data_IF_240637311658
#
_entry.id   IF_240637311658
#
_cell.length_a   1.000
_cell.length_b   1.000
_cell.length_c   1.000
_cell.angle_alpha   90.00
_cell.angle_beta   90.00
_cell.angle_gamma   90.00
#
_symmetry.space_group_name_H-M   'P 1'
#
loop_
_entity.id
_entity.type
_entity.pdbx_description
1 polymer ?
#
# COMPACT_ATOMS: atom_id res chain seq x y z
N UNK A 1 -12.46 -14.72 -31.96
CA UNK A 1 -11.69 -16.14 -31.65
C UNK A 1 -12.49 -16.55 -29.94
N UNK A 2 -12.84 -17.40 -29.69
CA UNK A 2 -13.87 -17.87 -28.59
C UNK A 2 -12.75 -18.00 -27.45
N UNK A 3 -12.77 -17.17 -26.22
CA UNK A 3 -12.07 -17.25 -25.20
C UNK A 3 -12.17 -18.62 -24.18
N UNK A 4 -10.87 -18.93 -24.26
CA UNK A 4 -10.73 -20.50 -23.57
C UNK A 4 -10.83 -19.83 -22.19
N UNK A 5 -12.05 -20.56 -21.50
CA UNK A 5 -11.89 -20.25 -20.11
C UNK A 5 -10.96 -20.25 -19.25
N UNK A 6 -9.91 -19.00 -18.95
CA UNK A 6 -9.02 -19.54 -17.81
C UNK A 6 -9.46 -20.20 -16.58
N UNK A 7 -8.65 -21.32 -16.26
CA UNK A 7 -8.74 -21.93 -15.22
C UNK A 7 -8.60 -21.09 -13.87
N UNK A 8 -9.33 -21.10 -12.93
CA UNK A 8 -8.81 -19.99 -11.48
C UNK A 8 -7.57 -19.88 -11.03
N UNK A 9 -6.81 -20.68 -11.57
CA UNK A 9 -5.65 -20.87 -10.71
C UNK A 9 -4.57 -20.26 -11.67
N UNK A 10 -4.53 -20.19 -13.16
CA UNK A 10 -3.43 -19.61 -13.71
C UNK A 10 -3.42 -18.91 -14.45
N UNK A 11 -4.52 -17.69 -13.78
CA UNK A 11 -4.20 -16.52 -13.75
C UNK A 11 -3.77 -15.62 -12.76
N UNK A 12 -3.66 -16.37 -11.53
CA UNK A 12 -3.21 -15.90 -10.16
C UNK A 12 -1.77 -16.19 -10.30
N UNK A 13 -1.33 -17.16 -10.82
CA UNK A 13 -0.01 -17.49 -10.97
C UNK A 13 0.77 -16.45 -12.01
N UNK A 14 0.18 -16.51 -13.00
CA UNK A 14 0.79 -15.00 -13.47
C UNK A 14 0.76 -14.19 -13.46
N UNK A 15 -0.06 -13.41 -12.58
CA UNK A 15 -0.22 -12.06 -12.16
C UNK A 15 1.01 -12.18 -11.01
N UNK A 16 0.52 -13.04 -10.06
CA UNK A 16 2.08 -13.04 -9.12
C UNK A 16 3.31 -13.26 -9.31
N UNK A 17 3.52 -13.67 -10.35
CA UNK A 17 5.09 -14.00 -11.02
C UNK A 17 5.17 -12.61 -11.59
N UNK A 18 4.05 -12.39 -12.68
CA UNK A 18 4.17 -10.80 -13.45
C UNK A 18 4.97 -9.74 -12.20
N UNK A 19 3.95 -9.45 -11.31
CA UNK A 19 4.27 -8.66 -10.96
C UNK A 19 5.21 -9.14 -9.15
N UNK A 20 5.55 -9.81 -9.12
CA UNK A 20 6.42 -10.08 -8.00
C UNK A 20 6.20 -10.36 -6.76
N UNK A 21 4.24 -10.63 -6.23
CA UNK A 21 3.85 -10.75 -5.62
C UNK A 21 3.57 -11.78 -4.94
N UNK A 22 3.88 -12.07 -3.37
CA UNK A 22 3.62 -13.60 -3.01
C UNK A 22 2.18 -13.61 -2.55
N UNK A 23 1.90 -15.17 -3.43
CA UNK A 23 0.61 -15.47 -3.23
C UNK A 23 -0.38 -15.54 -2.38
N UNK A 24 0.04 -15.89 -0.78
CA UNK A 24 -0.62 -16.85 -0.02
C UNK A 24 -0.02 -14.91 0.81
N UNK A 25 0.27 -14.11 0.71
CA UNK A 25 0.14 -12.57 1.35
C UNK A 25 -0.77 -12.10 0.69
N UNK A 26 -0.91 -12.16 -1.06
CA UNK A 26 -2.00 -11.28 -1.37
C UNK A 26 -3.49 -12.05 -1.45
N UNK A 27 -3.82 -12.93 -1.00
CA UNK A 27 -4.79 -13.86 -0.79
C UNK A 27 -5.41 -13.18 0.88
N UNK A 28 -4.72 -12.58 1.39
CA UNK A 28 -4.74 -11.90 2.78
C UNK A 28 -5.68 -10.42 2.53
N UNK A 29 -5.70 -10.02 1.46
CA UNK A 29 -5.93 -8.62 0.83
C UNK A 29 -7.36 -9.15 0.37
N UNK A 30 -7.64 -9.95 0.18
CA UNK A 30 -9.30 -10.30 -0.14
C UNK A 30 -8.79 -10.29 -1.74
N UNK A 31 -8.14 -11.29 -2.14
CA UNK A 31 -7.44 -11.20 -3.57
C UNK A 31 -8.88 -12.37 -3.98
N UNK A 32 -9.37 -11.85 -5.34
CA UNK A 32 -10.22 -13.10 -6.09
C UNK A 32 -10.22 -12.93 -7.30
N UNK A 33 -10.61 -13.76 -8.41
CA UNK A 33 -10.15 -13.52 -10.08
C UNK A 33 -11.82 -12.69 -10.10
N UNK A 34 -11.57 -11.98 -11.25
CA UNK A 34 -12.16 -11.17 -11.42
C UNK A 34 -12.76 -10.23 -13.05
N UNK A 35 -13.35 -9.81 -13.78
CA UNK A 35 -13.38 -9.09 -14.86
C UNK A 35 -13.37 -7.20 -15.10
N UNK A 36 -12.51 -6.78 -15.44
CA UNK A 36 -12.35 -5.63 -16.12
C UNK A 36 -12.94 -5.28 -17.34
N UNK A 37 -13.65 -4.91 -18.15
CA UNK A 37 -13.63 -3.98 -19.40
C UNK A 37 -13.40 -5.55 -20.19
N UNK A 38 -13.85 -6.75 -19.70
CA UNK A 38 -14.59 -7.79 -20.54
C UNK A 38 -12.93 -8.76 -20.59
N UNK A 39 -11.88 -7.94 -19.54
CA UNK A 39 -10.18 -8.68 -19.20
C UNK A 39 -10.30 -9.27 -17.75
N UNK A 40 -9.79 -10.25 -17.57
CA UNK A 40 -9.53 -11.15 -16.96
C UNK A 40 -8.57 -9.94 -15.62
N UNK A 41 -8.76 -10.37 -14.37
CA UNK A 41 -8.02 -9.31 -13.52
C UNK A 41 -8.25 -9.95 -11.95
N UNK A 42 -6.75 -9.90 -11.44
CA UNK A 42 -6.96 -10.13 -9.58
C UNK A 42 -7.58 -8.77 -9.09
N UNK A 43 -8.84 -8.77 -8.59
CA UNK A 43 -9.29 -7.97 -7.43
C UNK A 43 -8.67 -8.34 -6.16
N UNK A 44 -8.57 -6.66 -5.87
CA UNK A 44 -8.43 -6.77 -3.84
C UNK A 44 -9.24 -6.02 -3.58
N UNK A 45 -9.72 -6.34 -1.81
CA UNK A 45 -9.94 -5.27 -1.23
C UNK A 45 -9.18 -3.52 -1.33
N UNK A 46 -10.26 -2.69 -1.43
CA UNK A 46 -9.78 -1.14 -0.55
C UNK A 46 -11.00 -0.60 0.38
N UNK A 47 -10.07 -0.20 1.68
CA UNK A 47 -11.32 0.55 2.55
C UNK A 47 -11.49 1.51 2.72
N UNK A 48 -12.15 1.69 3.29
CA UNK A 48 -12.99 3.11 3.30
C UNK A 48 -11.76 3.62 4.55
N UNK A 49 -12.31 5.26 5.16
CA UNK A 49 -11.59 5.88 5.82
C UNK A 49 -12.32 5.10 7.19
N UNK A 50 -13.86 4.35 7.48
CA UNK A 50 -14.36 3.94 8.34
C UNK A 50 -14.16 2.38 8.79
N UNK A 51 -12.81 1.78 7.98
CA UNK A 51 -12.84 0.62 8.38
C UNK A 51 -13.50 -0.62 7.31
N UNK A 52 -14.93 -0.04 6.39
CA UNK A 52 -15.08 -0.64 5.98
C UNK A 52 -14.51 -1.13 3.98
N UNK A 53 -14.49 -1.96 3.87
CA UNK A 53 -14.17 -2.72 2.46
C UNK A 53 -15.68 -1.73 1.46
N UNK A 54 -15.11 -1.11 0.74
CA UNK A 54 -15.97 -0.19 0.19
C UNK A 54 -15.91 -0.01 -1.37
N UNK A 55 -14.43 -0.81 -2.27
CA UNK A 55 -13.83 -0.37 -3.63
C UNK A 55 -12.88 -1.61 -3.77
N UNK A 56 -12.28 -1.54 -4.73
CA UNK A 56 -11.25 -2.46 -5.08
C UNK A 56 -10.36 -1.98 -6.21
N UNK A 57 -9.59 -2.86 -5.84
CA UNK A 57 -7.93 -2.62 -7.05
C UNK A 57 -8.01 -3.87 -8.04
N UNK A 58 -7.75 -3.48 -9.37
CA UNK A 58 -7.23 -4.18 -10.34
C UNK A 58 -6.32 -4.31 -10.59
N UNK A 59 -5.50 -5.30 -10.64
CA UNK A 59 -4.34 -5.86 -11.07
C UNK A 59 -4.35 -6.57 -12.60
N UNK A 60 -3.62 -6.35 -13.41
CA UNK A 60 -3.19 -7.95 -14.62
C UNK A 60 -2.14 -7.99 -14.11
N UNK A 61 -1.06 -9.01 -14.97
CA UNK A 61 -0.03 -9.14 -15.53
C UNK A 61 0.87 -8.23 -16.38
N UNK A 62 0.22 -7.86 -17.29
CA UNK A 62 0.76 -6.89 -18.33
C UNK A 62 0.26 -5.29 -17.00
N UNK A 63 0.94 -4.00 -17.47
CA UNK A 63 0.46 -2.78 -17.01
C UNK A 63 0.44 -2.29 -15.84
N UNK A 64 -0.39 -0.81 -15.75
CA UNK A 64 -0.86 -0.62 -14.34
C UNK A 64 -1.73 -1.25 -13.64
N UNK A 65 -1.73 -1.63 -12.70
CA UNK A 65 -3.09 -2.07 -11.61
C UNK A 65 -3.87 -0.48 -11.62
N UNK A 66 -5.01 -0.78 -11.57
CA UNK A 66 -5.79 0.65 -11.52
C UNK A 66 -6.78 0.36 -10.01
N UNK A 67 -7.20 1.15 -9.41
CA UNK A 67 -8.33 1.45 -8.38
C UNK A 67 -9.71 1.77 -8.87
N UNK A 68 -10.71 0.96 -8.11
CA UNK A 68 -11.86 1.49 -8.98
C UNK A 68 -12.25 3.35 -9.08
N UNK A 69 -12.82 3.92 -10.14
CA UNK A 69 -13.01 5.15 -10.40
C UNK A 69 -14.04 5.56 -9.28
N UNK A 70 -13.52 7.00 -9.33
CA UNK A 70 -14.57 8.38 -8.62
C UNK A 70 -13.86 8.07 -7.37
N UNK A 71 -15.27 7.71 -6.78
CA UNK A 71 -14.77 7.70 -4.73
C UNK A 71 -14.20 6.50 -4.26
N UNK A 72 -13.96 5.42 -4.92
CA UNK A 72 -13.15 4.55 -5.10
C UNK A 72 -11.56 4.30 -4.99
N UNK A 73 -11.33 5.99 -5.52
CA UNK A 73 -9.74 5.70 -5.85
C UNK A 73 -9.05 5.96 -4.68
N UNK A 74 -9.61 6.03 -3.23
CA UNK A 74 -8.91 6.62 -2.56
C UNK A 74 -8.82 5.50 -1.08
N UNK A 75 -9.17 4.05 -1.30
CA UNK A 75 -9.00 3.69 -0.58
C UNK A 75 -7.73 2.42 0.00
N UNK A 76 -7.82 2.38 1.28
CA UNK A 76 -6.51 1.56 1.70
C UNK A 76 -6.43 0.83 1.81
N UNK A 77 -5.33 -0.36 1.61
CA UNK A 77 -5.18 -1.69 1.36
C UNK A 77 -4.68 -2.39 2.41
N UNK A 78 -5.62 -3.64 2.79
CA UNK A 78 -5.33 -3.71 4.48
C UNK A 78 -5.14 -5.62 4.17
N UNK A 79 -5.02 -6.21 5.07
CA UNK A 79 -4.08 -7.81 4.67
C UNK A 79 -5.63 -8.40 5.60
N UNK A 80 -7.02 -8.18 5.18
CA UNK A 80 -7.92 -8.38 5.92
C UNK A 80 -8.08 -8.11 7.42
N UNK A 81 -7.84 -7.25 7.92
CA UNK A 81 -8.23 -6.73 9.46
C UNK A 81 -6.96 -5.33 9.02
N UNK A 82 -7.61 -4.15 10.65
CA UNK A 82 -7.77 -2.92 10.89
C UNK A 82 -6.48 -2.93 11.57
N UNK A 83 -5.64 -2.06 11.76
CA UNK A 83 -4.86 -1.74 13.05
C UNK A 83 -5.39 -1.56 14.04
N UNK A 84 -4.61 -2.17 14.96
CA UNK A 84 -5.39 -1.79 16.79
C UNK A 84 -4.30 -0.83 17.44
N UNK A 85 -4.96 -0.24 18.46
CA UNK A 85 -3.99 0.43 19.63
C UNK A 85 -2.76 -0.21 19.74
N UNK A 86 -1.46 0.19 19.90
CA UNK A 86 -0.52 -0.71 20.62
C UNK A 86 0.09 -1.42 19.42
N UNK A 87 -0.42 -1.50 18.30
CA UNK A 87 0.24 -2.37 17.24
C UNK A 87 1.62 -1.23 16.52
N UNK A 88 2.43 -2.30 15.98
CA UNK A 88 3.00 -1.52 14.96
C UNK A 88 2.75 -1.56 13.35
N UNK A 89 2.33 -0.59 12.80
CA UNK A 89 1.78 -1.01 11.43
C UNK A 89 3.05 -0.75 10.07
N UNK A 90 3.75 -1.55 9.36
CA UNK A 90 4.17 -0.69 7.85
C UNK A 90 3.16 0.10 6.96
N UNK A 91 3.88 1.27 6.88
CA UNK A 91 2.50 1.32 5.31
C UNK A 91 3.54 2.17 4.45
N UNK A 92 3.10 1.41 3.18
CA UNK A 92 3.86 1.55 2.38
C UNK A 92 3.20 1.82 0.99
N UNK A 93 3.83 2.77 -0.23
CA UNK A 93 3.23 2.76 -1.35
C UNK A 93 2.84 1.85 -2.42
N UNK A 94 1.42 1.81 -2.19
CA UNK A 94 0.65 0.28 -3.32
C UNK A 94 0.65 -1.04 -2.27
N UNK A 95 -0.27 -1.93 -2.78
CA UNK A 95 -0.25 -3.41 -2.46
C UNK A 95 0.66 -4.05 -2.48
N UNK A 96 1.38 -4.23 -3.33
CA UNK A 96 2.77 -4.67 -3.72
C UNK A 96 3.55 -5.08 -2.70
N UNK A 97 4.07 -3.85 -2.11
CA UNK A 97 5.19 -3.72 -1.20
C UNK A 97 4.14 -4.25 0.61
N UNK A 98 3.00 -3.97 0.40
CA UNK A 98 2.14 -4.05 1.91
C UNK A 98 2.08 -5.75 1.45
N UNK A 99 1.79 -6.53 0.42
CA UNK A 99 1.85 -8.28 0.34
C UNK A 99 3.47 -8.71 0.65
N UNK A 100 4.45 -7.80 0.11
CA UNK A 100 5.59 -8.65 0.65
C UNK A 100 6.18 -8.14 2.03
N UNK A 101 5.77 -7.62 3.20
CA UNK A 101 5.86 -7.26 4.44
C UNK A 101 5.02 -8.29 4.55
N UNK A 102 4.13 -8.00 4.64
CA UNK A 102 2.87 -9.09 5.01
C UNK A 102 4.00 -10.77 4.98
N UNK A 103 3.94 -10.74 4.15
CA UNK A 103 4.79 -12.37 3.48
C UNK A 103 6.14 -12.34 4.59
N UNK A 104 6.63 -11.30 4.51
CA UNK A 104 7.96 -11.69 5.93
C UNK A 104 6.80 -11.48 7.41
N UNK A 105 6.12 -11.10 7.75
CA UNK A 105 5.23 -11.54 8.94
C UNK A 105 4.72 -9.72 9.86
N UNK A 106 5.17 -8.75 8.65
CA UNK A 106 5.22 -7.77 9.54
C UNK A 106 3.34 -7.21 9.20
N UNK A 107 2.85 -6.21 10.06
CA UNK A 107 1.83 -6.03 9.99
C UNK A 107 1.57 -4.84 9.00
N UNK A 108 1.48 -5.24 7.92
CA UNK A 108 1.22 -3.90 6.69
C UNK A 108 0.56 -3.66 6.11
N UNK A 109 0.33 -2.11 5.41
CA UNK A 109 -1.13 -1.78 4.46
C UNK A 109 -0.12 -1.01 3.32
N UNK A 110 -1.25 -1.30 2.48
CA UNK A 110 -0.85 -0.27 1.00
C UNK A 110 -1.42 1.37 1.30
N UNK A 111 -1.17 2.19 0.44
CA UNK A 111 -1.79 3.18 -0.24
C UNK A 111 -2.13 3.59 -1.19
N UNK A 112 -2.79 3.83 -1.81
CA UNK A 112 -3.68 3.58 -3.19
C UNK A 112 -2.80 5.11 -4.28
N UNK A 113 -2.13 5.81 -3.29
CA UNK A 113 -0.86 6.55 -3.84
C UNK A 113 0.34 6.42 -3.00
N UNK A 114 0.85 7.83 -3.33
CA UNK A 114 2.08 7.94 -2.34
C UNK A 114 2.45 8.81 -1.16
N UNK A 115 1.20 8.44 -0.31
CA UNK A 115 0.85 8.91 1.13
C UNK A 115 -0.51 8.47 1.56
N UNK A 116 -0.71 8.28 2.93
CA UNK A 116 -1.57 8.20 3.59
C UNK A 116 -2.81 9.29 3.42
N UNK A 117 -4.13 9.09 2.81
CA UNK A 117 -4.92 10.28 2.54
C UNK A 117 -5.51 10.64 4.25
N UNK A 118 -5.56 12.17 4.56
CA UNK A 118 -6.01 12.35 6.09
C UNK A 118 -7.07 12.17 6.33
N UNK A 119 -8.37 11.73 5.56
CA UNK A 119 -9.21 11.06 6.00
C UNK A 119 -9.45 9.65 6.18
N UNK A 120 -8.02 8.86 6.28
CA UNK A 120 -7.90 7.33 6.53
C UNK A 120 -7.24 7.65 7.91
N UNK A 121 -6.44 8.82 8.27
CA UNK A 121 -5.60 8.62 9.42
C UNK A 121 -5.91 8.16 10.97
N UNK A 122 -7.78 8.17 10.98
CA UNK A 122 -8.14 7.74 12.05
C UNK A 122 -7.83 6.32 11.87
N UNK A 123 -7.92 5.76 11.23
CA UNK A 123 -7.74 4.09 10.96
C UNK A 123 -6.28 3.67 12.06
N UNK A 124 -5.18 4.87 11.98
CA UNK A 124 -4.37 4.83 13.13
C UNK A 124 -4.64 5.17 14.04
N UNK A 125 -5.43 5.47 15.16
CA UNK A 125 -5.48 5.35 15.95
C UNK A 125 -5.17 5.09 17.11
N UNK A 126 -3.67 5.80 17.66
CA UNK A 126 -2.82 5.07 19.20
C UNK A 126 -2.37 3.63 18.39
N UNK A 127 -1.62 3.40 17.18
CA UNK A 127 -0.66 3.16 16.58
C UNK A 127 0.64 3.57 16.46
N UNK A 128 1.65 2.65 16.35
CA UNK A 128 2.87 2.62 16.33
C UNK A 128 2.94 2.36 14.41
N UNK A 129 3.15 4.09 14.15
CA UNK A 129 3.73 4.08 12.32
C UNK A 129 4.67 4.17 12.30
N UNK A 130 5.04 2.75 10.85
CA UNK A 130 6.60 3.03 10.25
C UNK A 130 6.59 3.17 8.88
N UNK A 131 6.61 4.76 8.59
CA UNK A 131 6.43 5.06 7.48
C UNK A 131 7.54 4.35 5.86
N UNK A 132 7.27 3.71 5.10
CA UNK A 132 8.04 3.22 4.16
C UNK A 132 8.12 3.80 2.66
N UNK A 133 8.56 4.69 2.40
CA UNK A 133 8.70 5.43 1.36
C UNK A 133 9.32 4.44 -0.01
N UNK A 134 8.28 4.71 -0.98
CA UNK A 134 9.33 4.67 -2.64
C UNK A 134 11.01 5.48 -2.24
N UNK A 135 11.95 4.33 -3.01
CA UNK A 135 13.19 5.48 -3.11
C UNK A 135 13.03 6.29 -4.02
N UNK A 136 11.98 7.14 -4.79
CA UNK A 136 12.12 8.15 -5.66
C UNK A 136 11.52 9.41 -5.15
N UNK A 137 11.70 10.74 -5.44
CA UNK A 137 11.49 12.17 -5.31
C UNK A 137 10.01 11.98 -4.58
N UNK A 138 8.98 11.19 -5.27
CA UNK A 138 7.42 12.17 -4.84
C UNK A 138 7.22 10.92 -3.16
N UNK A 139 7.70 10.06 -3.44
CA UNK A 139 7.52 9.35 -2.03
C UNK A 139 8.22 9.57 -0.60
N UNK A 140 9.58 9.74 -1.28
CA UNK A 140 10.80 10.06 -0.44
C UNK A 140 10.56 11.58 0.21
N UNK A 141 10.49 12.46 -0.35
CA UNK A 141 9.84 14.44 -0.22
C UNK A 141 8.73 14.45 0.37
N UNK A 142 7.93 14.21 -0.52
CA UNK A 142 6.99 14.33 -0.51
C UNK A 142 5.68 13.76 0.49
N UNK A 143 5.75 12.59 -0.17
CA UNK A 143 4.69 11.50 0.48
C UNK A 143 4.79 10.92 1.86
N UNK A 144 6.47 10.59 2.41
CA UNK A 144 6.29 10.40 3.86
C UNK A 144 5.97 12.05 4.68
N UNK A 145 6.69 13.11 4.42
CA UNK A 145 5.87 14.63 4.86
C UNK A 145 4.78 14.47 5.01
N UNK A 146 3.75 14.33 3.84
CA UNK A 146 2.67 14.61 3.99
C UNK A 146 1.89 13.33 4.76
N UNK A 147 2.08 12.16 4.57
CA UNK A 147 1.62 11.02 5.82
C UNK A 147 1.91 11.19 7.40
N UNK A 148 2.80 11.68 7.19
CA UNK A 148 3.81 11.85 8.77
C UNK A 148 2.63 13.10 9.21
N UNK A 149 2.66 14.60 8.93
CA UNK A 149 1.62 15.17 9.02
C UNK A 149 -0.10 14.83 9.24
N UNK A 150 0.06 13.96 8.02
CA UNK A 150 -1.74 13.60 8.03
C UNK A 150 -1.72 12.64 9.57
N UNK A 151 -1.04 11.69 10.36
CA UNK A 151 -0.96 11.05 11.09
C UNK A 151 -0.88 11.52 12.77
N UNK A 152 -0.06 12.80 12.50
CA UNK A 152 0.33 13.22 13.55
C UNK A 152 -0.92 13.91 14.22
N UNK A 153 -0.68 13.49 15.78
CA UNK A 153 -1.39 13.40 16.81
C UNK A 153 -2.57 12.45 16.76
N UNK A 154 -2.54 11.70 15.99
CA UNK A 154 -3.62 10.40 15.75
C UNK A 154 -3.09 9.00 15.85
N UNK A 155 -1.60 9.05 15.76
CA UNK A 155 -1.09 8.26 15.75
C UNK A 155 -0.09 8.05 16.86
N UNK A 156 -0.08 6.92 17.15
CA UNK A 156 1.10 6.90 18.91
C UNK A 156 2.64 6.94 18.83
N UNK A 157 2.91 6.79 17.74
CA UNK A 157 4.18 6.94 17.34
C UNK A 157 4.06 7.42 15.19
N UNK A 158 5.53 8.00 15.03
CA UNK A 158 5.35 7.90 13.86
C UNK A 158 7.05 7.42 12.99
N UNK A 159 7.36 6.81 12.64
CA UNK A 159 9.01 6.49 12.27
C UNK A 159 8.86 6.29 10.57
N UNK A 160 10.33 7.19 10.17
CA UNK A 160 10.30 6.66 8.88
C UNK A 160 11.63 5.64 8.78
N UNK A 161 11.13 4.74 8.07
CA UNK A 161 12.14 3.46 7.54
C UNK A 161 12.90 4.10 6.35
N UNK A 162 14.29 4.24 6.27
CA UNK A 162 15.10 3.74 4.99
C UNK A 162 15.22 2.90 4.42
N UNK A 163 15.04 2.45 3.06
CA UNK A 163 15.59 1.32 2.22
C UNK A 163 16.98 1.16 1.80
N UNK A 164 17.30 0.27 1.85
CA UNK A 164 19.51 0.52 1.14
C UNK A 164 18.96 0.85 -0.64
N UNK A 165 19.65 1.34 -0.64
CA UNK A 165 19.96 2.25 -1.89
C UNK A 165 20.41 3.98 -2.42
N UNK A 166 20.04 4.04 -3.55
CA UNK A 166 20.92 5.45 -3.78
C UNK A 166 19.51 6.30 -3.29
N UNK A 167 20.24 7.44 -2.95
CA UNK A 167 18.72 8.58 -2.59
C UNK A 167 18.60 9.31 -3.88
N UNK A 168 17.31 9.77 -3.88
CA UNK A 168 16.70 10.71 -5.00
C UNK A 168 17.28 12.00 -4.64
N UNK A 169 18.17 12.52 -5.98
CA UNK A 169 19.02 14.24 -5.57
C UNK A 169 17.96 15.06 -5.19
N UNK A 170 18.78 15.43 -3.62
CA UNK A 170 17.66 16.60 -3.19
C UNK A 170 18.32 18.13 -4.16
N UNK A 171 17.13 18.68 -4.31
CA UNK A 171 16.70 19.74 -5.06
C UNK A 171 17.35 20.54 -3.89
N UNK A 172 18.25 21.63 -4.19
CA UNK A 172 18.88 22.41 -3.15
C UNK A 172 17.52 23.65 -2.32
N UNK A 173 17.07 23.48 -2.46
CA UNK A 173 15.21 24.67 -2.02
C UNK A 173 14.58 24.06 -0.84
N UNK A 174 15.46 22.47 -0.52
CA UNK A 174 14.43 22.07 0.25
C UNK A 174 14.87 21.77 2.07
N UNK A 175 16.05 22.74 2.27
CA UNK A 175 15.93 22.93 3.89
C UNK A 175 15.78 23.28 4.51
N UNK A 176 14.24 23.11 4.81
CA UNK A 176 13.48 23.23 6.39
C UNK A 176 13.22 21.73 6.85
N UNK A 177 13.18 22.16 8.57
CA UNK A 177 12.71 21.48 9.74
C UNK A 177 12.92 19.63 9.63
N UNK A 178 13.41 20.09 11.32
CA UNK A 178 12.98 19.03 12.50
C UNK A 178 13.89 17.86 12.23
N UNK A 179 14.28 17.77 14.02
CA UNK A 179 15.16 16.18 14.24
C UNK A 179 14.18 15.34 13.67
N UNK A 180 14.79 14.25 13.23
CA UNK A 180 13.83 12.76 12.85
C UNK A 180 14.92 12.16 13.48
N UNK A 181 14.40 10.72 13.93
CA UNK A 181 15.24 9.23 13.93
C UNK A 181 15.12 8.51 13.19
N UNK A 182 16.09 8.54 11.47
CA UNK A 182 16.07 7.60 10.76
C UNK A 182 15.64 6.05 11.84
N UNK A 183 15.37 5.18 11.32
CA UNK A 183 15.58 3.92 11.70
C UNK A 183 16.21 3.16 10.13
N UNK A 184 17.24 2.23 10.48
CA UNK A 184 17.65 1.41 9.50
C UNK A 184 16.44 -0.60 9.64
N UNK A 185 16.00 -0.29 8.55
CA UNK A 185 16.13 -1.66 8.74
C UNK A 185 16.83 -2.70 7.74
N UNK A 186 17.61 -3.49 8.42
CA UNK A 186 17.98 -3.99 7.90
C UNK A 186 17.53 -5.72 7.62
#
# INVERSE_FOLDING_TARGET
MPSVPIASGDLTKRICRAKKIPREALRKFGMREETRNGKPVIRVDAYNCYGDVHSYFDMTDYGKGLNAPGEGSSGMFFPGRLPQPGETWYIVEGLKDAAALTELGYLACGTPGNHVPAKHARLFKDVNVVLVPDLDKAGFFDGKDKSGSNLFGTANSIKVARLPGPRPEIPLSSFAYAKREEVLIE
#
